data_IF_597669916506
#
_entry.id   IF_597669916506
#
_cell.length_a   1.000
_cell.length_b   1.000
_cell.length_c   1.000
_cell.angle_alpha   90.00
_cell.angle_beta   90.00
_cell.angle_gamma   90.00
#
_symmetry.space_group_name_H-M   'P 1'
#
loop_
_entity.id
_entity.type
_entity.pdbx_description
1 polymer ?
#
# COMPACT_ATOMS: atom_id res chain seq x y z
N UNK A 1 -15.29 3.27 12.47
CA UNK A 1 -13.79 3.68 12.42
C UNK A 1 -13.65 3.98 14.05
N UNK A 2 -14.21 4.81 14.86
CA UNK A 2 -14.37 5.04 16.21
C UNK A 2 -14.87 4.07 17.02
N UNK A 3 -15.79 3.66 16.69
CA UNK A 3 -16.06 2.27 17.57
C UNK A 3 -15.61 1.09 17.60
N UNK A 4 -14.34 0.62 16.65
CA UNK A 4 -14.16 0.02 16.00
C UNK A 4 -12.49 -0.19 16.18
N UNK A 5 -11.94 0.99 17.08
CA UNK A 5 -10.54 1.14 17.56
C UNK A 5 -9.75 1.15 16.26
N UNK A 6 -10.07 1.53 14.89
CA UNK A 6 -9.33 1.91 14.18
C UNK A 6 -8.93 3.53 13.77
N UNK A 7 -9.36 3.80 14.20
CA UNK A 7 -9.24 5.81 14.13
C UNK A 7 -9.49 6.25 15.34
N UNK A 8 -8.49 7.58 16.12
CA UNK A 8 -8.74 8.01 17.33
C UNK A 8 -8.77 9.48 16.96
N UNK A 9 -8.86 10.56 17.81
CA UNK A 9 -9.06 12.07 17.43
C UNK A 9 -6.94 11.97 17.31
N UNK A 10 -6.55 11.27 18.11
CA UNK A 10 -4.99 11.46 18.24
C UNK A 10 -4.76 10.65 16.56
N UNK A 11 -5.34 10.06 15.93
CA UNK A 11 -5.16 9.40 14.42
C UNK A 11 -4.27 10.66 13.21
N UNK A 12 -3.37 10.50 12.59
CA UNK A 12 -2.58 11.30 11.73
C UNK A 12 -3.51 11.56 10.64
N UNK A 13 -4.13 10.78 10.41
CA UNK A 13 -5.06 10.98 9.15
C UNK A 13 -6.68 11.57 9.54
N UNK A 14 -6.93 12.99 9.38
CA UNK A 14 -8.15 13.39 9.84
C UNK A 14 -9.76 12.42 9.09
N UNK A 15 -10.70 12.08 10.00
CA UNK A 15 -11.26 11.66 9.15
C UNK A 15 -12.34 12.20 8.03
N UNK A 16 -12.06 13.65 7.64
CA UNK A 16 -12.62 13.90 6.26
C UNK A 16 -11.88 13.87 5.15
N UNK A 17 -10.55 13.19 5.66
CA UNK A 17 -9.77 12.93 4.11
C UNK A 17 -9.49 11.21 4.20
N UNK A 18 -10.31 10.40 5.18
CA UNK A 18 -10.50 9.25 4.74
C UNK A 18 -12.07 8.87 3.83
N UNK A 19 -12.18 7.90 2.67
CA UNK A 19 -12.64 7.46 2.00
C UNK A 19 -13.14 5.71 2.30
N UNK A 20 -14.40 5.95 2.56
CA UNK A 20 -15.19 4.37 2.27
C UNK A 20 -15.92 3.80 0.26
N UNK A 21 -15.17 3.17 0.19
CA UNK A 21 -15.03 2.63 -1.36
C UNK A 21 -16.18 1.40 -0.72
N UNK A 22 -16.46 0.95 -2.01
CA UNK A 22 -17.64 -0.08 -2.07
C UNK A 22 -16.68 -0.92 -3.27
N UNK A 23 -16.36 -2.29 -2.85
CA UNK A 23 -15.39 -2.91 -3.76
C UNK A 23 -16.12 -4.25 -4.34
N UNK A 24 -16.50 -4.32 -5.84
CA UNK A 24 -16.76 -5.79 -5.86
C UNK A 24 -15.30 -6.74 -6.43
N UNK A 25 -15.38 -8.15 -6.03
CA UNK A 25 -14.34 -8.73 -6.01
C UNK A 25 -15.03 -9.74 -6.68
N UNK A 26 -14.02 -10.84 -6.90
CA UNK A 26 -14.52 -12.68 -7.28
C UNK A 26 -13.77 -13.28 -5.90
N UNK A 27 -14.74 -14.08 -5.06
CA UNK A 27 -13.57 -15.30 -4.16
C UNK A 27 -13.04 -16.10 -4.66
N UNK A 28 -12.72 -16.92 -3.51
CA UNK A 28 -11.82 -18.28 -4.26
C UNK A 28 -12.89 -19.52 -4.68
N UNK A 29 -13.81 -18.96 -4.52
CA UNK A 29 -15.06 -20.02 -5.07
C UNK A 29 -15.59 -19.41 -6.18
N UNK A 30 -14.94 -18.54 -6.74
CA UNK A 30 -15.61 -17.88 -8.21
C UNK A 30 -17.08 -16.97 -8.26
N UNK A 31 -17.42 -16.69 -7.07
CA UNK A 31 -18.73 -15.97 -6.32
C UNK A 31 -18.28 -14.65 -6.86
N UNK A 32 -19.27 -13.79 -7.27
CA UNK A 32 -19.35 -12.68 -7.11
C UNK A 32 -19.35 -11.86 -5.64
N UNK A 33 -18.67 -11.03 -4.69
CA UNK A 33 -18.55 -10.41 -3.84
C UNK A 33 -18.56 -9.04 -3.45
N UNK A 34 -19.02 -8.45 -2.75
CA UNK A 34 -19.14 -7.17 -2.16
C UNK A 34 -18.25 -6.81 -1.34
N UNK A 35 -17.76 -6.19 -1.27
CA UNK A 35 -16.18 -5.58 -0.09
C UNK A 35 -16.49 -4.12 0.51
N UNK A 36 -15.72 -3.99 1.49
CA UNK A 36 -15.37 -2.52 1.93
C UNK A 36 -13.66 -1.91 2.00
N UNK A 37 -13.39 -0.83 1.86
CA UNK A 37 -12.02 -0.54 1.98
C UNK A 37 -12.30 0.98 2.23
N UNK A 38 -11.44 1.18 3.37
CA UNK A 38 -10.85 2.60 3.63
C UNK A 38 -9.63 2.70 3.00
N UNK A 39 -9.74 4.37 2.50
CA UNK A 39 -8.31 4.46 2.10
C UNK A 39 -7.92 6.09 2.54
N UNK A 40 -6.91 6.91 2.03
CA UNK A 40 -6.71 8.40 1.51
C UNK A 40 -7.75 8.94 0.80
N UNK A 41 -7.94 9.94 0.43
CA UNK A 41 -9.11 10.42 -0.65
C UNK A 41 -7.81 10.16 -1.81
N UNK A 42 -6.36 10.65 -1.95
CA UNK A 42 -5.91 10.78 -2.97
C UNK A 42 -5.43 9.87 -3.47
N UNK A 43 -6.08 8.24 -3.17
CA UNK A 43 -5.92 7.24 -4.01
C UNK A 43 -7.22 6.22 -3.84
N UNK A 44 -8.30 7.31 -3.99
CA UNK A 44 -9.34 6.25 -4.20
C UNK A 44 -9.40 5.67 -5.09
N UNK A 45 -9.33 6.50 -6.25
CA UNK A 45 -9.59 6.69 -7.62
C UNK A 45 -8.06 5.18 -8.19
N UNK A 46 -7.53 5.14 -7.87
CA UNK A 46 -6.27 4.56 -8.31
C UNK A 46 -6.62 2.98 -7.41
N UNK A 47 -6.95 3.01 -6.17
CA UNK A 47 -7.67 1.62 -5.59
C UNK A 47 -9.12 1.23 -6.14
N UNK A 48 -9.42 1.80 -6.70
CA UNK A 48 -10.69 1.30 -7.39
C UNK A 48 -10.34 0.39 -9.09
N UNK A 49 -9.48 1.28 -9.36
CA UNK A 49 -8.83 0.69 -10.62
C UNK A 49 -8.41 -0.67 -10.07
N UNK A 50 -7.43 -0.58 -9.65
CA UNK A 50 -7.04 -1.97 -9.09
C UNK A 50 -7.61 -2.68 -9.10
N UNK A 51 -8.72 -2.70 -7.91
CA UNK A 51 -9.64 -3.89 -7.55
C UNK A 51 -10.65 -3.63 -9.08
N UNK A 52 -10.97 -2.94 -9.91
CA UNK A 52 -11.43 -2.88 -10.94
C UNK A 52 -10.78 -4.42 -12.24
N UNK A 53 -9.63 -4.00 -12.13
CA UNK A 53 -8.92 -5.25 -13.04
C UNK A 53 -8.87 -6.29 -12.26
N UNK A 54 -8.30 -6.32 -10.90
CA UNK A 54 -8.62 -7.77 -10.46
C UNK A 54 -9.86 -8.85 -10.53
N UNK A 55 -11.11 -7.78 -10.85
CA UNK A 55 -12.47 -8.18 -10.94
C UNK A 55 -12.57 -8.90 -12.30
N UNK A 56 -11.65 -8.36 -13.38
CA UNK A 56 -12.09 -8.52 -14.92
C UNK A 56 -10.75 -9.53 -14.82
N UNK A 57 -9.89 -9.62 -13.97
CA UNK A 57 -9.26 -10.74 -14.09
C UNK A 57 -9.42 -12.29 -13.84
N UNK A 58 -10.46 -11.89 -12.48
CA UNK A 58 -11.11 -12.91 -11.97
C UNK A 58 -9.93 -14.00 -11.15
N UNK A 59 -8.98 -12.61 -10.46
CA UNK A 59 -7.98 -12.99 -9.54
C UNK A 59 -9.05 -12.73 -8.08
N UNK A 60 -9.09 -13.88 -7.34
CA UNK A 60 -9.38 -14.03 -6.19
C UNK A 60 -8.97 -13.51 -4.77
N UNK A 61 -9.75 -12.77 -4.55
CA UNK A 61 -9.80 -12.17 -3.03
C UNK A 61 -10.32 -13.09 -1.96
N UNK A 62 -10.24 -13.24 -1.05
CA UNK A 62 -11.30 -13.91 0.08
C UNK A 62 -12.42 -12.89 0.96
N UNK A 63 -11.47 -12.03 1.47
CA UNK A 63 -12.51 -10.99 1.89
C UNK A 63 -12.19 -9.70 1.58
N UNK A 64 -12.93 -8.00 1.89
CA UNK A 64 -12.30 -7.10 1.84
C UNK A 64 -13.51 -6.55 2.94
N UNK A 65 -12.78 -6.11 3.99
CA UNK A 65 -13.82 -5.89 5.40
C UNK A 65 -12.54 -4.86 5.61
N UNK A 66 -13.68 -3.69 6.04
CA UNK A 66 -12.77 -2.80 6.94
C UNK A 66 -12.12 -3.08 8.09
N UNK A 67 -11.31 -2.55 8.56
CA UNK A 67 -10.12 -2.83 10.10
C UNK A 67 -11.17 -2.78 11.23
N UNK A 68 -12.19 -2.32 11.18
CA UNK A 68 -13.08 -2.09 12.21
C UNK A 68 -13.95 -2.69 12.63
N UNK A 69 -13.90 -4.24 11.40
CA UNK A 69 -14.78 -5.58 11.61
C UNK A 69 -13.96 -6.08 12.83
N UNK A 70 -12.73 -6.04 12.94
CA UNK A 70 -12.07 -6.92 13.70
C UNK A 70 -11.71 -5.93 14.92
N UNK A 71 -11.99 -4.73 15.42
CA UNK A 71 -11.88 -4.01 16.34
C UNK A 71 -10.58 -3.43 16.26
N UNK A 72 -10.36 -3.25 14.75
CA UNK A 72 -8.32 -2.82 15.24
C UNK A 72 -7.35 -4.03 14.98
N UNK A 73 -7.75 -5.26 15.81
CA UNK A 73 -6.46 -6.66 15.60
C UNK A 73 -5.94 -7.00 14.53
N UNK A 74 -5.42 -6.40 14.09
CA UNK A 74 -4.40 -7.02 13.18
C UNK A 74 -4.04 -8.45 12.71
N UNK A 75 -4.07 -9.16 14.27
CA UNK A 75 -4.28 -10.89 14.01
C UNK A 75 -5.43 -11.66 13.45
N UNK A 76 -6.48 -10.60 14.17
CA UNK A 76 -7.89 -10.96 13.70
C UNK A 76 -8.32 -11.28 12.28
N UNK A 77 -7.92 -10.23 11.89
CA UNK A 77 -8.02 -9.57 10.34
C UNK A 77 -6.54 -10.83 9.61
N UNK A 78 -5.70 -10.74 9.81
CA UNK A 78 -4.79 -11.60 8.97
C UNK A 78 -5.01 -12.94 9.32
N UNK A 79 -5.38 -13.54 10.25
CA UNK A 79 -5.93 -14.91 10.39
C UNK A 79 -7.25 -14.96 9.57
N UNK A 80 -8.32 -14.37 9.37
CA UNK A 80 -9.39 -13.66 8.70
C UNK A 80 -9.12 -13.99 6.84
N UNK A 81 -7.75 -13.77 6.77
CA UNK A 81 -7.09 -13.59 5.36
C UNK A 81 -7.90 -12.31 4.98
N UNK A 82 -7.62 -11.37 5.39
CA UNK A 82 -8.78 -10.10 5.16
C UNK A 82 -7.92 -8.95 4.22
N UNK A 83 -8.45 -9.02 3.13
CA UNK A 83 -7.81 -7.41 2.29
C UNK A 83 -8.31 -6.29 2.99
N UNK A 84 -7.34 -5.51 3.43
CA UNK A 84 -7.48 -4.06 3.87
C UNK A 84 -6.16 -3.29 3.73
N UNK A 85 -6.81 -2.04 3.72
CA UNK A 85 -5.94 -0.81 3.48
C UNK A 85 -5.48 0.04 4.62
N UNK A 86 -6.57 0.77 5.35
CA UNK A 86 -6.81 1.25 6.88
C UNK A 86 -6.28 0.98 7.88
N UNK A 87 -5.24 0.96 8.78
CA UNK A 87 -5.66 1.14 10.68
C UNK A 87 -4.78 1.91 10.71
N UNK A 88 -4.99 2.88 11.62
CA UNK A 88 -4.25 3.60 12.45
C UNK A 88 -3.07 3.22 13.47
N UNK A 89 -1.70 2.46 13.16
CA UNK A 89 -1.30 1.99 14.01
C UNK A 89 0.49 2.11 13.62
N UNK A 90 1.31 2.00 14.67
CA UNK A 90 3.02 2.28 14.07
C UNK A 90 3.60 0.93 13.53
N UNK A 91 4.49 0.69 12.66
CA UNK A 91 4.96 -0.07 13.02
C UNK A 91 5.54 -0.84 13.57
N UNK A 92 5.57 -2.69 13.74
CA UNK A 92 6.15 -3.61 14.45
C UNK A 92 7.48 -2.95 15.34
N UNK A 93 7.22 -2.83 16.18
CA UNK A 93 8.36 -2.85 16.99
C UNK A 93 8.97 -1.20 16.54
N UNK A 94 8.33 -0.60 16.64
CA UNK A 94 8.76 0.87 15.95
C UNK A 94 7.86 2.05 16.66
N UNK A 95 8.34 3.25 17.04
CA UNK A 95 7.46 4.17 17.08
C UNK A 95 6.91 4.58 15.69
N UNK A 96 7.77 4.45 14.57
CA UNK A 96 7.16 5.20 13.56
C UNK A 96 6.19 4.33 12.80
N UNK A 97 4.77 5.47 12.46
CA UNK A 97 3.29 5.28 11.39
C UNK A 97 3.76 4.51 10.40
N UNK A 98 3.08 3.35 10.57
CA UNK A 98 2.94 2.31 8.99
C UNK A 98 1.90 3.39 7.85
N UNK A 99 2.51 3.15 6.87
CA UNK A 99 1.87 3.27 5.60
C UNK A 99 0.09 3.07 5.38
N UNK A 100 0.06 2.06 6.13
CA UNK A 100 -1.42 1.37 6.65
C UNK A 100 -2.00 2.80 7.54
N UNK A 101 -1.63 3.64 8.22
CA UNK A 101 -1.73 4.58 9.08
C UNK A 101 -2.31 5.82 8.21
N UNK A 102 -1.94 5.60 6.90
CA UNK A 102 -2.02 6.96 6.41
C UNK A 102 -3.21 6.57 5.15
N UNK A 103 -3.58 5.14 5.12
CA UNK A 103 -4.60 4.92 4.01
C UNK A 103 -4.14 4.71 2.43
N UNK A 104 -2.67 4.54 2.58
CA UNK A 104 -2.15 4.26 1.24
C UNK A 104 -0.93 3.29 1.13
N UNK A 105 -1.33 2.00 2.14
CA UNK A 105 -0.95 0.50 1.98
C UNK A 105 -2.09 -0.52 1.48
N UNK A 106 -1.81 -1.29 1.05
CA UNK A 106 -2.71 -2.56 0.89
C UNK A 106 -2.30 -3.64 1.39
N UNK A 107 -2.74 -4.59 2.11
CA UNK A 107 -2.59 -6.03 2.06
C UNK A 107 -3.14 -6.72 1.68
N UNK A 108 -3.11 -8.09 0.60
CA UNK A 108 -4.22 -8.70 -0.12
C UNK A 108 -3.47 -10.29 0.34
N UNK A 109 -5.03 -10.59 0.23
CA UNK A 109 -4.65 -12.74 1.11
C UNK A 109 -3.88 -13.10 2.37
N UNK A 110 -3.81 -12.59 2.83
CA UNK A 110 -2.88 -12.94 3.81
C UNK A 110 -2.12 -14.07 3.94
N UNK A 111 -3.34 -15.26 4.11
CA UNK A 111 -3.06 -16.69 3.65
C UNK A 111 -2.28 -16.99 2.44
N UNK A 112 -2.39 -16.50 1.57
CA UNK A 112 -1.74 -16.74 0.43
C UNK A 112 -0.54 -15.96 -0.23
N UNK A 113 -0.05 -14.71 1.03
CA UNK A 113 0.45 -13.33 0.68
C UNK A 113 1.07 -13.87 2.35
N UNK A 114 1.94 -14.48 2.55
CA UNK A 114 2.45 -14.43 4.17
C UNK A 114 3.38 -13.16 4.52
N UNK A 115 3.28 -12.76 5.57
CA UNK A 115 4.51 -12.09 6.21
C UNK A 115 5.10 -12.83 6.84
N UNK A 116 6.60 -13.05 6.80
CA UNK A 116 8.20 -13.67 7.39
C UNK A 116 8.96 -13.24 7.54
N UNK A 117 8.84 -13.29 8.57
CA UNK A 117 10.14 -13.29 9.47
C UNK A 117 11.69 -14.30 9.75
N UNK A 118 12.53 -14.01 10.08
CA UNK A 118 13.74 -14.62 9.99
C UNK A 118 14.22 -14.66 11.45
N UNK A 119 14.80 -15.63 12.40
CA UNK A 119 15.19 -15.14 13.60
C UNK A 119 16.47 -15.44 13.00
N UNK A 120 17.48 -14.57 13.02
CA UNK A 120 18.80 -14.24 12.38
C UNK A 120 19.59 -15.34 13.15
N UNK A 121 19.34 -15.70 14.66
CA UNK A 121 20.35 -16.34 15.27
C UNK A 121 20.23 -17.99 14.91
N UNK A 122 18.94 -18.18 14.36
CA UNK A 122 18.62 -20.01 14.60
C UNK A 122 18.39 -20.12 13.04
N UNK A 123 17.91 -18.69 11.96
CA UNK A 123 17.40 -19.15 10.68
C UNK A 123 16.02 -19.69 10.64
N UNK A 124 15.57 -19.59 11.86
CA UNK A 124 14.28 -20.35 11.58
C UNK A 124 13.15 -19.33 11.20
N UNK A 125 12.46 -19.70 9.88
CA UNK A 125 11.31 -18.37 9.10
C UNK A 125 9.74 -18.68 10.02
N UNK A 126 9.44 -17.61 10.29
CA UNK A 126 7.91 -17.53 10.87
C UNK A 126 7.08 -17.02 10.20
N UNK A 127 5.76 -17.50 10.08
CA UNK A 127 5.15 -17.03 8.61
C UNK A 127 3.50 -16.50 9.19
N UNK A 128 3.14 -15.79 9.09
CA UNK A 128 1.89 -15.00 9.59
C UNK A 128 1.15 -14.61 8.83
N UNK A 129 -0.53 -15.23 9.00
CA UNK A 129 -0.75 -15.90 9.53
C UNK A 129 -0.22 -17.62 9.21
N UNK A 130 -0.12 -18.10 10.31
CA UNK A 130 0.14 -19.71 10.21
C UNK A 130 0.13 -20.79 9.15
N UNK A 131 -1.26 -20.32 8.40
CA UNK A 131 -1.81 -21.41 7.32
C UNK A 131 -1.15 -21.19 6.27
N UNK A 132 -0.40 -19.62 5.98
CA UNK A 132 0.10 -19.30 5.31
C UNK A 132 1.84 -19.77 5.38
N UNK A 133 1.96 -20.79 5.56
CA UNK A 133 2.96 -22.19 5.49
C UNK A 133 2.88 -22.45 4.05
N UNK A 134 1.44 -22.96 4.01
CA UNK A 134 1.31 -23.37 2.88
C UNK A 134 1.32 -22.86 1.62
N UNK A 135 2.10 -21.49 1.36
CA UNK A 135 2.31 -20.80 0.20
C UNK A 135 3.65 -20.18 0.28
N UNK A 136 4.23 -21.08 1.49
CA UNK A 136 6.19 -20.75 1.91
C UNK A 136 6.87 -20.76 0.74
N UNK A 137 6.33 -21.95 -0.55
CA UNK A 137 6.64 -22.18 -2.15
C UNK A 137 6.18 -21.01 -2.44
N UNK A 138 7.32 -19.88 -3.23
CA UNK A 138 6.59 -18.70 -4.11
C UNK A 138 6.06 -19.16 -5.73
N UNK A 139 6.09 -20.80 -6.02
CA UNK A 139 5.79 -20.46 -7.31
C UNK A 139 4.42 -20.95 -7.57
N UNK A 140 3.96 -20.26 -8.72
CA UNK A 140 2.59 -20.42 -9.53
C UNK A 140 2.62 -21.98 -9.62
N UNK A 141 2.89 -21.80 -10.83
CA UNK A 141 3.07 -23.59 -11.23
C UNK A 141 4.36 -24.66 -10.95
N UNK A 142 3.69 -25.88 -10.07
CA UNK A 142 4.69 -26.88 -9.58
C UNK A 142 4.28 -28.19 -10.11
N UNK A 143 5.22 -28.73 -10.44
CA UNK A 143 4.89 -30.34 -10.64
C UNK A 143 4.07 -31.39 -9.81
N UNK A 144 3.15 -31.69 -10.61
CA UNK A 144 1.93 -32.55 -9.96
C UNK A 144 1.14 -31.78 -9.07
N UNK A 145 0.70 -30.79 -9.38
CA UNK A 145 0.08 -29.76 -8.07
C UNK A 145 -0.82 -29.05 -9.31
N UNK A 146 -2.04 -28.65 -8.57
CA UNK A 146 -2.96 -27.06 -9.28
C UNK A 146 -2.00 -25.95 -9.04
N UNK A 147 -2.20 -25.55 -10.24
CA UNK A 147 -1.88 -24.23 -10.14
C UNK A 147 -2.25 -22.87 -8.72
N UNK A 148 -1.72 -22.38 -8.00
CA UNK A 148 -2.14 -21.42 -7.26
C UNK A 148 -2.76 -20.35 -7.69
N UNK A 149 -3.62 -20.18 -6.82
CA UNK A 149 -4.29 -18.29 -7.07
C UNK A 149 -4.56 -17.39 -6.17
N UNK A 150 -4.39 -15.84 -6.51
CA UNK A 150 -4.97 -15.21 -4.85
C UNK A 150 -3.30 -15.04 -4.79
N UNK A 151 -2.30 -15.16 -5.36
CA UNK A 151 -1.13 -14.62 -4.72
C UNK A 151 -0.36 -13.17 -5.51
N UNK A 152 0.39 -12.46 -4.64
CA UNK A 152 0.68 -11.30 -5.15
C UNK A 152 1.44 -11.05 -6.49
N UNK A 153 2.55 -12.12 -6.44
CA UNK A 153 3.03 -11.96 -7.90
C UNK A 153 2.09 -11.81 -9.14
N UNK A 154 1.22 -12.33 -9.18
CA UNK A 154 0.12 -12.22 -10.23
C UNK A 154 -0.12 -10.73 -10.61
N UNK A 155 0.00 -10.16 -9.52
CA UNK A 155 -0.62 -8.31 -9.47
C UNK A 155 0.59 -7.50 -9.37
N UNK A 156 1.97 -7.41 -9.08
CA UNK A 156 2.57 -6.52 -8.64
C UNK A 156 2.58 -5.77 -9.52
N UNK A 157 2.03 -5.65 -11.16
CA UNK A 157 2.70 -4.78 -11.58
C UNK A 157 0.93 -4.03 -11.68
N UNK A 158 0.08 -4.36 -11.62
CA UNK A 158 -1.21 -3.97 -11.49
C UNK A 158 -1.44 -3.10 -10.48
N UNK A 159 -0.43 -2.87 -9.02
CA UNK A 159 -0.58 -2.11 -7.98
C UNK A 159 -0.09 -1.08 -8.55
N UNK A 160 1.53 -1.82 -8.62
CA UNK A 160 3.23 -0.51 -9.31
C UNK A 160 2.32 0.30 -10.12
N UNK A 161 1.89 0.02 -11.13
CA UNK A 161 1.39 0.67 -12.15
C UNK A 161 0.20 1.92 -11.77
N UNK A 162 -0.61 1.47 -10.76
CA UNK A 162 -1.55 2.66 -9.80
C UNK A 162 -0.68 3.20 -8.52
N UNK A 163 0.21 3.60 -8.89
CA UNK A 163 1.50 4.10 -7.56
C UNK A 163 1.67 3.51 -6.13
N UNK A 164 1.26 2.15 -6.37
CA UNK A 164 1.53 1.22 -4.96
C UNK A 164 3.02 0.12 -5.76
N UNK A 165 4.17 1.15 -5.97
CA UNK A 165 5.20 0.63 -6.57
C UNK A 165 5.88 -0.07 -5.64
N UNK A 166 5.89 0.24 -3.81
CA UNK A 166 6.85 -0.82 -3.32
C UNK A 166 5.79 -1.56 -2.62
N UNK A 167 6.58 -3.19 -2.80
CA UNK A 167 5.91 -4.25 -2.72
C UNK A 167 6.94 -5.15 -1.40
N UNK A 168 6.07 -5.31 -0.90
CA UNK A 168 6.96 -5.37 0.21
C UNK A 168 7.37 -6.89 0.30
N UNK A 169 6.84 -7.74 -0.66
CA UNK A 169 7.69 -9.12 -1.37
C UNK A 169 9.56 -8.57 -2.09
N UNK A 170 9.49 -7.58 -2.01
CA UNK A 170 11.13 -7.06 -2.47
C UNK A 170 12.29 -7.15 -1.62
N UNK A 171 11.36 -6.81 0.11
CA UNK A 171 12.20 -6.32 1.21
C UNK A 171 13.11 -7.59 1.73
N UNK A 172 14.07 -7.52 2.03
CA UNK A 172 15.44 -8.83 2.68
C UNK A 172 14.69 -9.36 3.95
N UNK A 173 14.67 -8.59 4.97
CA UNK A 173 13.68 -8.90 6.26
C UNK A 173 13.18 -7.94 6.70
N UNK A 174 11.69 -8.04 7.75
CA UNK A 174 10.59 -9.43 7.37
C UNK A 174 10.50 -9.09 5.87
N UNK A 175 10.14 -10.27 5.03
CA UNK A 175 9.37 -10.34 3.78
C UNK A 175 8.08 -10.25 3.90
N UNK A 176 7.29 -9.12 3.40
CA UNK A 176 5.72 -8.34 3.73
C UNK A 176 4.94 -9.06 1.97
N UNK A 177 4.68 -10.46 1.94
CA UNK A 177 4.12 -10.27 0.71
C UNK A 177 2.71 -10.20 0.41
N UNK A 178 1.98 -9.90 1.07
CA UNK A 178 0.84 -8.94 1.21
C UNK A 178 0.50 -7.73 0.73
N UNK A 179 1.71 -7.01 1.16
CA UNK A 179 2.07 -5.74 1.61
C UNK A 179 2.62 -4.76 -0.14
N UNK A 180 1.35 -3.80 -0.15
CA UNK A 180 2.13 -3.08 -1.42
C UNK A 180 1.60 -1.73 -0.64
N UNK A 181 2.41 -0.35 -1.26
CA UNK A 181 2.63 0.63 -0.72
C UNK A 181 2.53 1.53 -1.60
N UNK A 182 2.67 2.75 -1.34
CA UNK A 182 3.18 3.67 -1.82
C UNK A 182 4.08 4.33 -0.88
N UNK A 183 5.33 5.16 -1.39
CA UNK A 183 6.20 5.79 -0.83
C UNK A 183 6.29 6.59 0.67
N UNK A 184 6.69 5.83 1.46
CA UNK A 184 6.40 6.21 2.78
C UNK A 184 6.99 8.12 2.89
N UNK A 185 7.79 8.58 1.94
CA UNK A 185 7.62 9.88 1.95
C UNK A 185 6.81 10.83 1.16
N UNK A 186 6.30 9.99 0.27
CA UNK A 186 5.21 10.42 -0.37
C UNK A 186 3.57 10.79 0.42
N UNK A 187 3.75 9.35 1.25
CA UNK A 187 2.79 9.32 2.15
C UNK A 187 2.32 10.69 3.19
N UNK A 188 3.86 11.02 3.77
CA UNK A 188 4.14 12.19 4.60
C UNK A 188 3.70 13.41 3.73
N UNK A 189 3.96 13.45 2.71
CA UNK A 189 3.57 14.48 1.18
C UNK A 189 2.09 14.91 1.37
N UNK A 190 1.57 13.54 1.06
CA UNK A 190 0.17 13.69 0.99
C UNK A 190 -0.87 14.38 2.01
N UNK A 191 0.00 14.07 3.18
CA UNK A 191 -0.95 14.60 4.31
C UNK A 191 -0.72 15.88 4.56
N UNK A 192 0.49 16.16 4.19
CA UNK A 192 0.93 17.96 4.19
C UNK A 192 0.60 19.02 3.48
N UNK A 193 -0.20 18.59 2.31
CA UNK A 193 -0.37 19.26 1.56
C UNK A 193 -2.36 19.06 1.50
N UNK A 194 -2.74 20.42 0.53
CA UNK A 194 -3.85 20.17 0.83
C UNK A 194 -4.90 19.21 -0.06
N UNK A 195 -5.92 18.64 -0.13
CA UNK A 195 -6.67 17.18 -0.09
C UNK A 195 -6.08 17.61 -2.22
N UNK A 196 -6.70 18.76 -2.91
CA UNK A 196 -6.45 18.91 -4.66
C UNK A 196 -5.10 18.98 -5.17
N UNK A 197 -4.06 19.59 -4.44
CA UNK A 197 -2.87 19.23 -4.84
C UNK A 197 -2.57 17.90 -4.48
N UNK A 198 -3.00 17.31 -3.28
CA UNK A 198 -2.02 15.99 -3.37
C UNK A 198 -2.84 14.87 -4.34
N UNK A 199 -3.90 15.25 -4.83
CA UNK A 199 -4.39 14.14 -5.57
C UNK A 199 -3.76 14.51 -6.79
N UNK A 200 -3.50 15.34 -7.41
CA UNK A 200 -2.59 16.07 -8.57
C UNK A 200 -1.15 15.29 -8.73
N UNK A 201 -0.87 15.73 -7.27
CA UNK A 201 0.53 15.25 -7.22
C UNK A 201 0.63 13.45 -6.97
N UNK A 202 -0.32 12.71 -6.61
CA UNK A 202 -0.52 11.28 -6.32
C UNK A 202 0.05 10.33 -8.05
N UNK A 203 -1.43 11.71 -9.19
CA UNK A 203 -1.61 10.99 -10.37
C UNK A 203 -0.29 11.33 -11.24
N UNK A 204 0.45 12.17 -11.27
CA UNK A 204 1.96 12.90 -11.73
C UNK A 204 2.45 11.84 -11.10
N UNK A 205 2.45 11.70 -9.71
CA UNK A 205 4.20 10.89 -9.74
C UNK A 205 3.83 8.43 -10.05
N UNK A 206 2.44 8.46 -10.09
CA UNK A 206 1.95 7.52 -10.81
C UNK A 206 2.56 7.28 -12.33
N UNK A 207 2.21 8.68 -12.97
CA UNK A 207 2.08 8.51 -13.94
C UNK A 207 4.02 8.41 -14.55
N UNK A 208 5.12 9.24 -13.98
CA UNK A 208 6.33 9.17 -13.84
C UNK A 208 6.78 7.90 -13.63
N UNK A 209 5.94 6.92 -12.95
CA UNK A 209 6.35 5.64 -12.52
C UNK A 209 6.30 4.41 -13.87
N UNK A 210 4.90 5.08 -14.27
CA UNK A 210 4.60 4.27 -15.73
C UNK A 210 5.19 4.40 -16.90
N UNK A 211 6.10 5.69 -16.89
CA UNK A 211 6.77 6.29 -17.78
C UNK A 211 8.45 5.92 -17.54
N UNK A 212 8.83 5.66 -16.39
CA UNK A 212 9.70 5.68 -16.29
C UNK A 212 10.80 3.98 -15.75
N UNK A 213 9.31 3.59 -15.18
CA UNK A 213 9.60 2.08 -14.61
C UNK A 213 10.63 2.03 -13.16
N UNK A 214 10.81 3.91 -12.84
CA UNK A 214 11.68 4.17 -11.02
C UNK A 214 10.33 5.39 -10.60
N UNK A 215 10.64 4.80 -8.92
CA UNK A 215 10.54 5.80 -8.17
C UNK A 215 11.01 7.33 -8.58
N UNK A 216 10.15 7.99 -8.08
CA UNK A 216 10.88 9.75 -8.45
C UNK A 216 11.22 10.52 -7.63
N UNK A 217 11.05 9.73 -6.41
CA UNK A 217 11.99 10.11 -4.85
C UNK A 217 13.19 10.37 -4.98
N UNK A 218 14.05 10.07 -4.99
CA UNK A 218 15.89 10.25 -5.42
C UNK A 218 15.98 11.37 -5.90
N UNK A 219 15.26 11.34 -7.31
CA UNK A 219 15.46 12.69 -8.39
C UNK A 219 15.00 13.82 -7.91
N UNK A 220 14.32 13.24 -7.19
CA UNK A 220 13.26 14.95 -6.40
C UNK A 220 13.82 15.14 -5.62
N UNK A 221 14.50 14.61 -4.32
CA UNK A 221 15.27 14.87 -3.70
C UNK A 221 16.43 15.65 -3.81
N UNK A 222 17.35 14.95 -5.07
CA UNK A 222 18.44 15.67 -5.55
C UNK A 222 18.11 17.21 -6.39
N UNK A 223 17.26 17.57 -7.04
CA UNK A 223 16.43 18.57 -7.48
C UNK A 223 16.00 19.63 -6.34
N UNK A 224 15.38 19.43 -5.29
CA UNK A 224 15.30 19.69 -4.05
C UNK A 224 16.63 20.26 -3.40
N UNK A 225 17.14 19.82 -3.63
CA UNK A 225 18.70 19.63 -2.47
C UNK A 225 19.39 21.18 -3.48
N UNK A 226 18.93 22.63 -3.38
CA UNK A 226 20.00 23.40 -3.95
C UNK A 226 20.85 24.37 -2.94
N UNK A 227 20.28 24.45 -1.26
CA UNK A 227 21.02 25.42 -0.17
C UNK A 227 22.07 24.34 0.41
N UNK A 228 22.13 23.09 0.32
CA UNK A 228 23.19 22.35 1.10
C UNK A 228 22.87 22.04 2.13
N UNK A 229 21.08 21.86 3.08
CA UNK A 229 20.32 21.71 3.95
C UNK A 229 19.68 20.66 3.49
N UNK A 230 19.75 19.65 4.29
CA UNK A 230 18.92 18.20 4.10
C UNK A 230 17.11 18.38 4.83
N UNK A 231 16.69 17.65 3.95
CA UNK A 231 15.23 17.76 4.62
C UNK A 231 14.62 16.64 4.05
N UNK A 232 13.11 16.41 4.73
CA UNK A 232 12.30 15.88 4.24
C UNK A 232 11.71 16.69 3.29
N UNK A 233 10.96 15.81 2.43
CA UNK A 233 10.13 16.07 1.06
C UNK A 233 9.03 16.96 1.70
N UNK A 234 8.07 16.61 2.90
CA UNK A 234 7.61 17.68 3.55
C UNK A 234 8.10 18.98 4.38
N UNK A 235 9.46 18.54 4.57
CA UNK A 235 10.39 20.28 5.19
C UNK A 235 10.57 20.78 3.79
N UNK A 236 10.97 20.48 2.58
CA UNK A 236 10.89 21.39 1.23
C UNK A 236 9.73 21.49 0.56
N UNK A 237 8.71 21.30 0.91
CA UNK A 237 7.55 21.77 0.66
C UNK A 237 6.84 22.87 1.57
N UNK A 238 6.60 22.60 2.83
CA UNK A 238 6.54 23.74 3.91
C UNK A 238 7.26 24.95 3.56
N UNK A 239 8.84 24.76 3.53
CA UNK A 239 9.65 26.13 3.42
C UNK A 239 9.46 26.92 2.45
N UNK A 240 9.35 26.40 1.02
CA UNK A 240 8.96 26.59 -0.13
C UNK A 240 8.25 26.39 -1.43
N UNK A 241 6.91 26.15 -1.47
CA UNK A 241 5.80 25.87 -2.38
C UNK A 241 6.22 25.74 -3.57
N UNK A 242 6.44 27.00 -3.79
CA UNK A 242 6.81 28.02 -5.57
C UNK A 242 8.20 26.92 -6.34
N UNK A 243 9.26 26.56 -4.93
CA UNK A 243 10.48 25.99 -5.12
C UNK A 243 10.19 24.30 -5.31
N UNK A 244 9.37 24.13 -4.56
CA UNK A 244 8.83 22.81 -4.63
C UNK A 244 8.68 22.19 -5.83
N UNK A 245 7.42 23.30 -6.77
CA UNK A 245 6.44 22.49 -7.73
C UNK A 245 7.38 23.04 -8.85
N UNK A 246 8.38 24.02 -8.73
CA UNK A 246 9.54 24.02 -9.64
C UNK A 246 10.36 22.89 -10.18
N UNK A 247 10.47 22.27 -9.02
CA UNK A 247 11.92 21.17 -9.31
C UNK A 247 10.51 19.98 -9.23
N UNK A 248 9.28 19.78 -9.00
CA UNK A 248 8.99 17.96 -8.90
C UNK A 248 7.96 18.60 -10.75
N UNK A 249 8.00 19.74 -11.28
CA UNK A 249 7.27 19.72 -12.80
C UNK A 249 8.66 19.64 -13.71
N UNK A 250 9.96 20.05 -12.99
CA UNK A 250 10.98 19.75 -13.80
C UNK A 250 11.04 18.13 -14.23
N UNK A 251 10.63 17.07 -13.17
CA UNK A 251 11.07 15.64 -13.45
C UNK A 251 9.30 15.10 -13.95
N UNK A 252 8.42 15.51 -13.76
CA UNK A 252 7.14 15.13 -14.41
C UNK A 252 6.77 15.88 -15.95
N UNK A 253 6.89 16.55 -16.20
CA UNK A 253 6.37 17.36 -17.23
C UNK A 253 6.87 16.93 -18.39
N UNK A 254 6.05 16.38 -19.38
CA UNK A 254 6.99 15.86 -20.70
C UNK A 254 8.03 17.06 -21.34
N UNK A 255 9.28 17.04 -21.60
CA UNK A 255 10.15 17.40 -22.62
C UNK A 255 9.80 17.73 -24.03
N UNK A 256 9.42 19.06 -23.97
CA UNK A 256 8.33 19.76 -25.29
C UNK A 256 9.46 18.96 -26.25
#
# INVERSE_FOLDING_TARGET
>A
MKEGNTWSENAIVPANRLRLLTIGHIDFQGNQQIGQMIVLDVCEEAVLTIFKELYKRKFPIHQIKPMHHYQGDDHAALAANNTSCYIDRNIIGSTKKSVHAYGLAIDINPVQNPFVTMDEKTGIATYDPTASIAYANRMLARLGKATRAGMAEEVINIFAENGFYWWGGYWDTPIDYQHFQVSSMFAQLYLAMNPQEAKQTFKEVSRYYNIHQQPIEEKLLEELKQTGEEGSLVDYYKKDKKWFATCFNKLTRPKK
#
